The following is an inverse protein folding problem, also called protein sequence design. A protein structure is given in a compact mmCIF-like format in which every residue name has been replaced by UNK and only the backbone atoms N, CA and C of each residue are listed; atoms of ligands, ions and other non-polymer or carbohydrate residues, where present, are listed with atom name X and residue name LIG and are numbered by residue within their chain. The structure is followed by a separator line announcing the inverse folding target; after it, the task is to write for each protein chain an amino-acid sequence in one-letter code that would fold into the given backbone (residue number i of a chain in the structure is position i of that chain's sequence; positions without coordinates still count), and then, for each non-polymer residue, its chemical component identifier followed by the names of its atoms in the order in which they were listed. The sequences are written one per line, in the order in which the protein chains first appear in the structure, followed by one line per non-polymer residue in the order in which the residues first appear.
data_IF_056651473230
#
_entry.id   IF_056651473230
#
_cell.length_a   1.000
_cell.length_b   1.000
_cell.length_c   1.000
_cell.angle_alpha   90.00
_cell.angle_beta   90.00
_cell.angle_gamma   90.00
#
_symmetry.space_group_name_H-M   'P 1'
#
loop_
_entity.id
_entity.type
_entity.pdbx_description
1 polymer ?
#
# COMPACT_ATOMS: atom_id res chain seq x y z
N UNK A 1 -3.77 -14.60 3.71
CA UNK A 1 -2.83 -13.92 4.34
C UNK A 1 -3.70 -12.89 5.01
N UNK A 2 -2.89 -11.99 5.34
CA UNK A 2 -3.65 -10.78 6.22
C UNK A 2 -2.51 -9.44 6.33
N UNK A 3 -3.37 -8.39 6.41
CA UNK A 3 -2.97 -7.12 6.37
C UNK A 3 -3.98 -6.23 7.41
N UNK A 4 -3.35 -5.62 8.14
CA UNK A 4 -4.08 -4.89 9.47
C UNK A 4 -3.36 -3.10 9.35
N UNK A 5 -5.20 -2.95 9.07
CA UNK A 5 -4.45 -1.30 8.23
C UNK A 5 -5.44 -0.01 9.85
N UNK A 6 -4.55 0.71 10.10
CA UNK A 6 -4.83 1.57 11.20
C UNK A 6 -4.82 2.67 10.50
N UNK A 7 -6.31 3.01 10.60
CA UNK A 7 -6.89 4.44 10.13
C UNK A 7 -7.58 5.51 11.27
N UNK A 8 -6.59 6.71 11.49
CA UNK A 8 -7.18 7.23 13.14
C UNK A 8 -7.39 6.24 14.24
N UNK A 9 -8.91 5.71 14.95
CA UNK A 9 -9.37 4.96 15.32
C UNK A 9 -10.03 4.12 15.38
N UNK A 10 -9.80 3.69 13.93
CA UNK A 10 -10.71 2.58 12.82
C UNK A 10 -9.71 2.00 12.79
N UNK A 11 -9.37 0.30 13.14
CA UNK A 11 -8.67 -0.90 12.43
C UNK A 11 -9.13 -1.77 11.34
N UNK A 12 -8.60 -2.20 10.49
CA UNK A 12 -9.37 -3.06 9.35
C UNK A 12 -8.36 -3.89 9.19
N UNK A 13 -8.84 -5.60 9.49
CA UNK A 13 -7.94 -6.63 8.74
C UNK A 13 -8.72 -6.79 7.80
N UNK A 14 -7.44 -6.71 7.12
CA UNK A 14 -7.83 -7.30 5.34
C UNK A 14 -7.26 -8.71 5.08
N UNK A 15 -8.61 -9.66 4.48
CA UNK A 15 -7.92 -10.77 4.21
C UNK A 15 -7.72 -11.32 2.92
N UNK A 16 -6.64 -11.33 2.46
CA UNK A 16 -6.36 -11.66 0.82
C UNK A 16 -6.09 -12.59 0.51
N UNK A 17 -7.04 -12.89 -0.39
CA UNK A 17 -6.83 -14.43 -1.30
C UNK A 17 -5.55 -14.54 -1.48
N UNK A 18 -5.50 -15.94 -0.69
CA UNK A 18 -4.07 -16.66 -1.05
C UNK A 18 -3.55 -16.63 -2.52
N UNK A 19 -3.80 -16.55 -3.55
CA UNK A 19 -3.80 -16.14 -5.17
C UNK A 19 -3.29 -14.78 -5.70
N UNK A 20 -4.19 -13.93 -4.97
CA UNK A 20 -3.81 -12.47 -4.99
C UNK A 20 -2.65 -11.97 -5.51
N UNK A 21 -1.01 -12.51 -4.87
CA UNK A 21 0.05 -12.44 -5.20
C UNK A 21 0.28 -12.57 -6.58
N UNK A 22 0.26 -13.80 -7.16
CA UNK A 22 -0.02 -14.33 -8.41
C UNK A 22 -0.80 -14.02 -9.55
N UNK A 23 -2.04 -13.45 -8.92
CA UNK A 23 -2.97 -12.72 -10.15
C UNK A 23 -2.92 -11.56 -10.54
N UNK A 24 -2.35 -10.82 -9.19
CA UNK A 24 -2.20 -9.57 -9.71
C UNK A 24 -0.83 -9.18 -10.00
N UNK A 25 0.29 -9.92 -10.87
CA UNK A 25 1.24 -9.69 -10.49
C UNK A 25 1.62 -8.78 -11.96
N UNK A 26 0.45 -8.75 -12.95
CA UNK A 26 1.06 -7.67 -14.04
C UNK A 26 0.68 -6.26 -13.81
N UNK A 27 -0.32 -6.08 -12.98
CA UNK A 27 -1.07 -4.90 -12.31
C UNK A 27 0.40 -4.68 -11.34
N UNK A 28 1.04 -5.10 -10.40
CA UNK A 28 1.90 -5.32 -9.69
C UNK A 28 3.44 -4.70 -10.82
N UNK A 29 3.87 -5.32 -11.21
CA UNK A 29 4.65 -4.63 -12.13
C UNK A 29 4.32 -3.36 -13.30
N UNK A 30 3.03 -3.13 -13.83
CA UNK A 30 3.00 -2.03 -14.17
C UNK A 30 2.82 -1.13 -13.13
N UNK A 31 2.63 -0.95 -12.02
CA UNK A 31 2.44 -0.38 -10.70
C UNK A 31 4.31 0.22 -10.50
N UNK A 32 4.90 -0.77 -10.17
CA UNK A 32 6.23 -0.51 -10.21
C UNK A 32 7.01 0.14 -11.22
N UNK A 33 6.57 0.17 -12.48
CA UNK A 33 6.67 0.74 -14.04
C UNK A 33 6.55 1.98 -14.09
N UNK A 34 5.62 2.50 -13.02
CA UNK A 34 5.08 3.68 -12.78
C UNK A 34 5.75 4.70 -12.03
N UNK A 35 5.91 3.84 -10.84
CA UNK A 35 6.85 4.66 -9.72
C UNK A 35 8.18 4.69 -10.06
N UNK A 36 8.78 3.85 -11.12
CA UNK A 36 10.12 4.23 -12.04
C UNK A 36 10.65 5.45 -12.44
N UNK A 37 9.25 6.05 -12.36
CA UNK A 37 9.90 7.63 -13.49
C UNK A 37 9.76 8.45 -12.25
N UNK A 38 9.66 8.21 -10.75
CA UNK A 38 9.10 9.10 -10.19
C UNK A 38 8.11 10.07 -9.44
N UNK A 39 7.65 9.59 -8.41
CA UNK A 39 6.08 9.93 -7.69
C UNK A 39 6.19 10.93 -7.01
N UNK A 40 4.53 11.84 -6.83
CA UNK A 40 4.73 12.78 -6.21
C UNK A 40 4.48 12.30 -4.99
N UNK A 41 5.32 12.14 -3.74
CA UNK A 41 5.00 12.23 -2.16
C UNK A 41 4.21 12.94 -1.40
N UNK A 42 2.74 13.33 -1.82
CA UNK A 42 2.44 14.47 -1.14
C UNK A 42 3.42 15.82 -1.17
N UNK A 43 4.38 16.33 -0.43
CA UNK A 43 4.45 17.57 -0.91
C UNK A 43 6.26 17.27 -1.88
N UNK A 44 6.47 16.58 -1.75
CA UNK A 44 7.86 16.24 -2.34
C UNK A 44 7.95 15.04 -3.52
N UNK A 45 8.30 15.58 -4.70
CA UNK A 45 8.86 14.81 -5.63
C UNK A 45 9.84 13.88 -5.34
N UNK A 46 9.68 12.38 -5.50
CA UNK A 46 10.99 11.62 -5.43
C UNK A 46 11.10 10.65 -6.35
N UNK A 47 12.36 10.72 -6.94
CA UNK A 47 12.93 9.97 -7.94
C UNK A 47 13.14 8.47 -7.82
N UNK A 48 12.91 7.61 -8.18
CA UNK A 48 12.80 6.23 -8.02
C UNK A 48 12.47 5.83 -7.00
N UNK A 49 11.53 5.95 -6.00
CA UNK A 49 10.81 5.39 -4.62
C UNK A 49 11.55 4.26 -4.49
N UNK A 50 11.90 3.99 -3.07
CA UNK A 50 12.31 2.79 -2.28
C UNK A 50 11.13 2.18 -2.11
N UNK A 51 11.24 0.51 -1.64
CA UNK A 51 10.85 -0.24 -1.39
C UNK A 51 9.42 -0.23 -0.10
N UNK A 52 10.20 1.23 1.28
CA UNK A 52 9.33 1.88 1.99
C UNK A 52 8.78 2.55 1.56
N UNK A 53 8.70 3.41 0.47
CA UNK A 53 8.38 4.54 0.14
C UNK A 53 7.22 4.20 -1.35
N UNK A 54 7.71 2.85 -1.84
CA UNK A 54 6.27 2.35 -2.82
C UNK A 54 5.50 1.87 -2.10
N UNK A 55 5.78 1.66 -0.82
CA UNK A 55 4.58 0.84 0.20
C UNK A 55 4.01 1.94 0.70
N UNK A 56 4.79 3.21 1.22
CA UNK A 56 3.79 4.00 1.83
C UNK A 56 2.70 4.94 0.88
N UNK A 57 2.95 4.92 -0.75
CA UNK A 57 1.89 5.26 -1.67
C UNK A 57 1.13 4.44 -1.94
N UNK A 58 1.41 2.73 -2.12
CA UNK A 58 0.26 1.91 -2.21
C UNK A 58 -0.53 1.69 -0.84
N UNK A 59 -0.59 2.42 -0.12
CA UNK A 59 -1.06 2.62 1.82
C UNK A 59 -1.84 3.98 1.28
N UNK A 60 -1.34 4.86 0.62
CA UNK A 60 -2.19 6.06 0.21
C UNK A 60 -3.41 5.87 -0.93
N UNK A 61 -3.26 4.85 -1.49
CA UNK A 61 -4.29 3.92 -2.50
C UNK A 61 -5.05 3.47 -1.95
N UNK A 62 -4.87 2.89 -0.60
CA UNK A 62 -5.70 2.14 0.09
C UNK A 62 -6.53 3.07 1.09
N UNK A 63 -6.06 3.90 1.42
CA UNK A 63 -6.65 4.58 2.34
C UNK A 63 -7.76 5.44 0.84
N UNK A 64 -7.13 5.96 -0.53
CA UNK A 64 -8.56 6.46 -1.45
C UNK A 64 -9.48 5.05 -1.71
N UNK A 65 -9.25 3.78 -1.44
CA UNK A 65 -10.35 3.26 -1.79
C UNK A 65 -11.24 2.61 -1.23
N UNK A 66 -10.45 2.65 0.68
CA UNK A 66 -11.64 2.34 1.68
C UNK A 66 -12.68 4.12 1.59
N UNK A 67 -12.30 5.24 1.15
CA UNK A 67 -12.83 5.90 0.59
C UNK A 67 -13.85 6.26 0.36
N UNK A 68 -13.68 5.89 -1.45
CA UNK A 68 -14.67 5.36 -2.32
C UNK A 68 -15.03 4.20 -2.69
N UNK A 69 -14.94 3.68 -1.41
CA UNK A 69 -15.42 1.93 -1.36
C UNK A 69 -15.33 0.97 -2.87
N UNK A 70 -13.88 0.85 -3.05
CA UNK A 70 -13.26 0.09 -3.90
C UNK A 70 -12.69 -1.06 -3.43
N UNK A 71 -13.49 -1.75 -3.73
CA UNK A 71 -12.79 -3.38 -2.88
C UNK A 71 -11.81 -3.94 -3.65
N UNK A 72 -11.78 -3.33 -5.30
CA UNK A 72 -10.90 -4.15 -6.07
C UNK A 72 -9.60 -3.57 -5.88
N UNK A 73 -9.43 -2.24 -5.99
CA UNK A 73 -7.93 -1.18 -5.80
C UNK A 73 -7.16 -1.91 -4.42
N UNK A 74 -8.68 -2.03 -3.09
CA UNK A 74 -8.07 -2.25 -1.88
C UNK A 74 -7.26 -3.52 -2.13
N UNK A 75 -7.78 -4.51 -2.45
CA UNK A 75 -7.23 -6.10 -2.63
C UNK A 75 -5.95 -5.98 -3.14
N UNK A 76 -6.00 -4.72 -4.52
CA UNK A 76 -4.72 -5.08 -5.19
C UNK A 76 -3.75 -4.58 -4.39
N UNK A 77 -4.05 -3.29 -3.84
CA UNK A 77 -2.74 -2.77 -2.93
C UNK A 77 -2.84 -3.44 -2.33
N UNK A 78 -3.14 -3.90 -1.40
CA UNK A 78 -2.56 -4.75 -0.40
C UNK A 78 -2.04 -5.71 -0.79
N UNK A 79 -2.44 -6.79 -1.68
CA UNK A 79 -1.58 -7.87 -2.36
C UNK A 79 -0.38 -7.30 -2.84
N UNK A 80 -0.49 -6.01 -3.44
CA UNK A 80 0.86 -5.19 -3.63
C UNK A 80 1.77 -5.37 -2.86
N UNK A 81 1.84 -4.69 -1.94
CA UNK A 81 2.60 -4.64 -0.45
C UNK A 81 2.78 -6.20 0.09
N UNK A 82 1.88 -6.87 0.08
CA UNK A 82 2.79 -8.32 0.34
C UNK A 82 3.40 -9.01 -0.66
N UNK A 83 3.03 -8.44 -1.88
CA UNK A 83 4.13 -9.02 -2.42
C UNK A 83 5.17 -8.56 -2.55
N UNK A 84 5.43 -7.29 -2.52
CA UNK A 84 6.69 -6.90 -2.37
C UNK A 84 7.62 -6.51 -0.90
N UNK A 85 6.42 -6.65 0.21
CA UNK A 85 7.25 -6.66 1.36
C UNK A 85 6.52 -8.21 2.31
N UNK A 86 6.00 -8.88 2.12
CA UNK A 86 5.85 -10.42 2.74
C UNK A 86 6.25 -10.00 4.62
N UNK A 87 6.93 -9.01 4.92
CA UNK A 87 7.39 -8.89 6.56
C UNK A 87 6.40 -7.90 7.15
N UNK A 88 6.11 -7.25 6.08
CA UNK A 88 5.05 -5.93 6.05
C UNK A 88 3.17 -6.62 6.76
N UNK A 89 3.02 -6.43 8.40
CA UNK A 89 1.67 -7.38 8.62
C UNK A 89 0.79 -6.12 8.87
N UNK A 90 1.20 -5.03 9.41
CA UNK A 90 0.11 -3.69 9.47
C UNK A 90 0.77 -2.36 8.45
N UNK A 91 -0.36 -1.19 8.76
CA UNK A 91 0.20 -0.26 7.92
C UNK A 91 -0.80 1.08 8.68
N UNK A 92 -0.06 1.78 9.44
CA UNK A 92 -0.80 2.79 10.39
C UNK A 92 -0.96 4.30 9.04
N UNK A 93 -1.93 4.23 8.52
CA UNK A 93 -1.67 5.50 6.83
C UNK A 93 -2.38 6.85 7.84
N UNK A 94 -1.73 7.63 7.46
CA UNK A 94 -1.49 9.02 7.90
C UNK A 94 -3.03 9.71 6.76
N UNK A 95 -3.39 10.08 7.93
CA UNK A 95 -4.99 10.87 7.53
C UNK A 95 -4.46 12.78 6.90
N UNK A 96 -3.55 12.93 7.55
CA UNK A 96 -3.09 13.89 7.55
C UNK A 96 -2.95 14.88 6.45
N UNK A 97 -2.82 14.16 5.63
CA UNK A 97 -2.70 14.86 3.62
C UNK A 97 -0.60 14.46 3.48
N UNK A 98 -0.56 13.44 4.53
CA UNK A 98 1.27 13.30 4.00
C UNK A 98 1.76 11.59 4.25
N UNK A 99 1.46 11.20 2.97
CA UNK A 99 1.72 9.56 2.58
C UNK A 99 3.60 9.15 3.37
N UNK A 100 4.26 10.22 3.60
CA UNK A 100 5.36 9.98 4.23
C UNK A 100 5.27 10.02 5.40
N UNK A 101 4.31 10.31 6.01
CA UNK A 101 4.20 9.93 7.54
C UNK A 101 3.69 8.34 8.18
N UNK A 102 2.95 7.73 6.68
CA UNK A 102 2.72 6.49 7.17
C UNK A 102 3.57 4.91 7.47
N UNK A 103 3.10 4.51 8.52
CA UNK A 103 3.67 3.49 9.34
C UNK A 103 3.97 2.34 8.46
N UNK A 104 4.76 1.65 8.41
CA UNK A 104 4.44 0.27 7.98
C UNK A 104 5.12 -0.69 8.70
N UNK A 105 4.59 -1.52 9.98
CA UNK A 105 4.05 -2.09 10.62
C UNK A 105 4.74 -3.77 10.34
N UNK A 106 6.11 -4.29 10.90
CA UNK A 106 6.74 -5.52 10.16
C UNK A 106 6.91 -6.36 11.55
N UNK A 107 7.10 -7.63 11.07
CA UNK A 107 6.84 -8.68 11.88
C UNK A 107 8.24 -8.72 12.48
N UNK A 108 8.02 -9.05 13.68
CA UNK A 108 8.77 -9.33 14.73
C UNK A 108 9.34 -10.54 14.83
#
# INVERSE_FOLDING_TARGET
MQLTVYIDDATKTLDLPDDIVQEGENFFKKMDSDMDQGWQMSRSWVDNPNSDERCQIAANKILNAISTENETLLLLMAGYIKSRRPDIVGLRIDTAGDMTETELLIQQ
#
